data_IF_307242135810
#
_entry.id   IF_307242135810
#
_cell.length_a   1.000
_cell.length_b   1.000
_cell.length_c   1.000
_cell.angle_alpha   90.00
_cell.angle_beta   90.00
_cell.angle_gamma   90.00
#
_symmetry.space_group_name_H-M   'P 1'
#
loop_
_entity.id
_entity.type
_entity.pdbx_description
1 polymer ?
#
# COMPACT_ATOMS: atom_id res chain seq x y z
N UNK A 1 -23.63 -2.34 -22.84
CA UNK A 1 -23.03 -2.65 -24.16
C UNK A 1 -24.03 -3.60 -24.95
N UNK A 2 -24.61 -3.08 -26.12
CA UNK A 2 -26.07 -4.28 -26.81
C UNK A 2 -25.47 -4.47 -27.94
N UNK A 3 -24.36 -5.64 -27.82
CA UNK A 3 -24.28 -5.87 -29.41
C UNK A 3 -24.40 -7.48 -29.39
N UNK A 4 -24.07 -7.95 -30.89
CA UNK A 4 -23.92 -9.04 -30.96
C UNK A 4 -23.09 -10.48 -30.16
N UNK A 5 -21.89 -9.98 -29.87
CA UNK A 5 -21.01 -10.28 -29.08
C UNK A 5 -20.18 -8.75 -28.23
N UNK A 6 -20.46 -8.52 -27.01
CA UNK A 6 -20.57 -7.86 -25.51
C UNK A 6 -19.46 -8.30 -25.08
N UNK A 7 -18.68 -9.59 -25.25
CA UNK A 7 -17.53 -9.69 -24.52
C UNK A 7 -16.31 -9.77 -24.96
N UNK A 8 -16.42 -9.73 -26.17
CA UNK A 8 -15.50 -9.08 -27.28
C UNK A 8 -14.99 -7.89 -27.22
N UNK A 9 -16.20 -7.00 -26.73
CA UNK A 9 -16.11 -5.25 -26.92
C UNK A 9 -15.98 -4.97 -25.32
N UNK A 10 -15.76 -5.96 -24.38
CA UNK A 10 -16.03 -5.73 -22.76
C UNK A 10 -14.11 -5.46 -23.31
N UNK A 11 -13.58 -6.70 -23.57
CA UNK A 11 -11.56 -7.22 -23.37
C UNK A 11 -11.34 -5.59 -24.10
N UNK A 12 -12.22 -5.19 -24.66
CA UNK A 12 -11.04 -3.61 -25.47
C UNK A 12 -11.72 -2.15 -24.55
N UNK A 13 -12.55 -2.28 -23.77
CA UNK A 13 -12.66 -1.64 -22.88
C UNK A 13 -11.11 -1.22 -21.52
N UNK A 14 -10.56 0.10 -22.03
CA UNK A 14 -9.56 0.30 -20.79
C UNK A 14 -10.12 1.06 -19.18
N UNK A 15 -11.16 1.94 -20.04
CA UNK A 15 -11.52 2.53 -18.46
C UNK A 15 -12.90 2.22 -18.26
N UNK A 16 -13.47 2.56 -17.25
CA UNK A 16 -14.86 2.29 -17.11
C UNK A 16 -15.47 2.15 -15.67
N UNK A 17 -16.60 3.08 -15.37
CA UNK A 17 -16.72 2.66 -13.35
C UNK A 17 -17.71 1.58 -13.53
N UNK A 18 -18.51 1.29 -14.69
CA UNK A 18 -18.98 -0.40 -14.70
C UNK A 18 -19.66 -0.65 -15.72
N UNK A 19 -19.16 -1.93 -16.23
CA UNK A 19 -19.61 -2.67 -17.75
C UNK A 19 -21.16 -3.18 -17.71
N UNK A 20 -21.97 -2.79 -18.46
CA UNK A 20 -22.73 -4.21 -18.37
C UNK A 20 -22.99 -4.41 -19.87
N UNK A 21 -23.35 -5.58 -20.13
CA UNK A 21 -23.26 -6.98 -21.18
C UNK A 21 -24.09 -7.13 -21.29
N UNK A 22 -25.13 -6.67 -22.76
CA UNK A 22 -25.88 -7.85 -23.16
C UNK A 22 -27.70 -6.64 -22.61
N UNK A 23 -28.49 -7.75 -23.42
CA UNK A 23 -29.96 -6.92 -23.27
C UNK A 23 -30.48 -7.22 -21.94
N UNK A 24 -30.32 -8.34 -21.16
CA UNK A 24 -30.72 -8.66 -19.76
C UNK A 24 -29.88 -7.53 -18.50
N UNK A 25 -28.44 -7.16 -19.07
CA UNK A 25 -28.03 -6.41 -18.31
C UNK A 25 -28.29 -4.44 -18.06
N UNK A 26 -29.19 -4.35 -17.14
CA UNK A 26 -29.92 -3.39 -17.61
C UNK A 26 -29.02 -2.48 -16.72
N UNK A 27 -28.91 -0.96 -16.72
CA UNK A 27 -28.24 -0.33 -15.54
C UNK A 27 -28.78 -0.45 -14.28
N UNK A 28 -30.20 -0.34 -14.57
CA UNK A 28 -31.14 -0.14 -13.04
C UNK A 28 -30.97 -1.30 -12.69
N UNK A 29 -30.68 -2.29 -12.86
CA UNK A 29 -29.81 -3.35 -11.88
C UNK A 29 -28.76 -3.35 -11.62
N UNK A 30 -27.47 -2.95 -11.58
CA UNK A 30 -26.37 -2.10 -11.54
C UNK A 30 -26.45 -0.90 -10.00
N UNK A 31 -27.44 -0.37 -10.10
CA UNK A 31 -27.91 0.65 -9.63
C UNK A 31 -29.32 0.49 -8.24
N UNK A 32 -29.44 -1.03 -8.31
CA UNK A 32 -30.23 -1.70 -7.55
C UNK A 32 -30.51 -2.91 -7.62
N UNK A 33 -30.14 -3.42 -6.18
CA UNK A 33 -30.28 -5.66 -6.32
C UNK A 33 -29.71 -6.26 -6.58
N UNK A 34 -28.56 -5.74 -7.45
CA UNK A 34 -27.49 -7.18 -7.99
C UNK A 34 -26.41 -6.76 -7.17
N UNK A 35 -25.56 -5.66 -6.38
CA UNK A 35 -24.81 -6.07 -5.67
C UNK A 35 -23.59 -4.94 -5.82
N UNK A 36 -23.22 -4.86 -7.24
CA UNK A 36 -22.43 -3.43 -7.63
C UNK A 36 -22.43 -2.21 -6.76
N UNK A 37 -21.32 -1.45 -6.54
CA UNK A 37 -21.78 -0.11 -6.54
C UNK A 37 -22.17 1.25 -7.24
N UNK A 38 -23.32 1.82 -7.99
CA UNK A 38 -23.12 2.76 -8.27
C UNK A 38 -22.52 4.20 -8.12
N UNK A 39 -22.16 4.45 -6.83
CA UNK A 39 -21.17 5.18 -6.77
C UNK A 39 -19.87 5.30 -7.37
N UNK A 40 -19.70 5.31 -9.01
CA UNK A 40 -18.60 5.42 -9.87
C UNK A 40 -18.12 6.41 -9.88
N UNK A 41 -17.29 6.79 -10.93
CA UNK A 41 -15.92 7.88 -11.04
C UNK A 41 -16.85 8.54 -12.78
N UNK A 42 -16.97 9.76 -12.21
CA UNK A 42 -17.32 10.86 -13.26
C UNK A 42 -16.60 11.57 -14.05
N UNK A 43 -16.83 12.42 -15.15
CA UNK A 43 -16.25 13.48 -15.91
C UNK A 43 -14.92 12.75 -15.99
N UNK A 44 -14.49 11.88 -16.73
CA UNK A 44 -13.24 10.98 -17.05
C UNK A 44 -12.86 10.22 -16.05
N UNK A 45 -12.92 10.56 -15.04
CA UNK A 45 -12.07 9.71 -13.41
C UNK A 45 -12.30 8.12 -13.40
N UNK A 46 -12.58 7.92 -14.53
CA UNK A 46 -12.84 6.36 -14.54
C UNK A 46 -11.43 6.06 -15.05
N UNK A 47 -10.73 6.54 -15.05
CA UNK A 47 -8.69 6.54 -16.06
C UNK A 47 -8.20 6.48 -14.70
N UNK A 48 -8.14 6.84 -13.71
CA UNK A 48 -7.63 7.00 -12.79
C UNK A 48 -8.02 6.79 -10.97
N UNK A 49 -9.32 5.79 -11.10
CA UNK A 49 -10.18 5.58 -9.88
C UNK A 49 -11.76 4.43 -10.38
N UNK A 50 -11.00 3.43 -9.83
CA UNK A 50 -12.43 2.65 -9.90
C UNK A 50 -13.82 3.05 -8.89
N UNK A 51 -14.84 2.33 -8.73
CA UNK A 51 -15.98 2.91 -7.89
C UNK A 51 -15.49 2.54 -6.47
N UNK A 52 -17.28 3.58 -5.88
CA UNK A 52 -16.77 3.18 -4.33
C UNK A 52 -16.22 1.50 -3.77
N UNK A 53 -15.88 0.88 -2.99
CA UNK A 53 -15.43 -0.15 -2.83
C UNK A 53 -15.06 -0.47 -1.50
N UNK A 54 -15.05 -1.61 -0.88
CA UNK A 54 -14.52 -1.68 0.78
C UNK A 54 -13.56 -0.91 0.76
N UNK A 55 -12.86 -1.79 -0.27
CA UNK A 55 -11.53 -0.81 -0.07
C UNK A 55 -11.25 0.34 -0.44
N UNK A 56 -12.24 1.53 -0.32
CA UNK A 56 -12.07 2.73 -0.42
C UNK A 56 -12.14 3.35 1.37
N UNK A 57 -12.71 2.26 2.07
CA UNK A 57 -13.04 2.73 3.43
C UNK A 57 -11.96 2.37 4.56
N UNK A 58 -10.67 1.45 3.38
CA UNK A 58 -9.20 1.07 4.25
C UNK A 58 -8.25 1.95 4.04
N UNK A 59 -7.27 2.26 5.06
CA UNK A 59 -5.74 2.67 5.04
C UNK A 59 -4.97 1.73 4.61
N UNK A 60 -3.76 1.23 3.35
CA UNK A 60 -3.36 0.47 3.19
C UNK A 60 -1.88 1.67 4.21
N UNK A 61 -1.80 0.55 4.93
CA UNK A 61 -0.14 0.59 5.44
C UNK A 61 0.69 -0.07 5.57
N UNK A 62 2.19 0.29 5.16
CA UNK A 62 3.43 -0.87 5.23
C UNK A 62 4.08 -0.60 6.34
N UNK A 63 4.46 -1.44 6.77
CA UNK A 63 5.43 -1.88 8.36
C UNK A 63 6.87 -2.83 8.06
N UNK A 64 7.69 -2.17 8.53
CA UNK A 64 9.10 -2.36 8.74
C UNK A 64 9.91 -3.11 9.63
N UNK A 65 9.94 -4.44 10.13
CA UNK A 65 10.82 -4.75 11.39
C UNK A 65 11.85 -5.64 10.61
N UNK A 66 13.20 -4.86 11.90
CA UNK A 66 14.27 -5.99 11.66
C UNK A 66 14.62 -6.50 12.65
N UNK A 67 13.96 -7.66 13.16
CA UNK A 67 14.39 -8.63 14.56
C UNK A 67 16.46 -8.75 14.90
N UNK A 68 16.95 -8.43 13.47
CA UNK A 68 18.33 -8.86 14.02
C UNK A 68 18.64 -7.76 13.02
N UNK A 69 19.43 -6.67 13.73
CA UNK A 69 20.23 -5.44 12.78
C UNK A 69 21.49 -5.94 12.44
N UNK A 70 22.03 -6.78 13.01
CA UNK A 70 23.45 -7.32 12.61
C UNK A 70 23.44 -7.97 11.29
N UNK A 71 22.66 -8.85 11.18
CA UNK A 71 22.35 -9.46 9.81
C UNK A 71 21.50 -8.32 9.09
N UNK A 72 21.03 -7.12 9.29
CA UNK A 72 20.94 -6.46 8.38
C UNK A 72 21.91 -5.50 7.90
N UNK A 73 23.11 -5.70 7.99
CA UNK A 73 24.33 -4.65 8.17
C UNK A 73 24.08 -4.50 6.47
N UNK A 74 24.46 -5.28 5.36
CA UNK A 74 24.70 -4.93 4.23
C UNK A 74 23.03 -4.52 3.30
N UNK A 75 22.06 -4.30 3.96
CA UNK A 75 20.85 -3.65 3.85
C UNK A 75 21.20 -2.23 4.26
N UNK A 76 21.70 -1.95 5.35
CA UNK A 76 21.87 -0.30 5.69
C UNK A 76 23.22 0.09 5.08
N UNK A 77 24.07 -0.54 4.59
CA UNK A 77 25.16 -0.01 3.96
C UNK A 77 24.65 -0.07 2.45
N UNK A 78 23.80 -0.56 1.65
CA UNK A 78 23.18 -0.62 0.47
C UNK A 78 22.53 0.63 0.79
N UNK A 79 21.36 1.29 1.41
CA UNK A 79 20.86 2.43 1.39
C UNK A 79 21.45 3.71 1.93
N UNK A 80 22.58 3.11 2.23
CA UNK A 80 23.79 4.63 2.54
C UNK A 80 24.08 5.18 1.08
N UNK A 81 24.75 3.76 0.58
CA UNK A 81 24.96 4.36 -0.65
C UNK A 81 24.12 5.11 -1.63
N UNK A 82 23.46 4.12 -1.42
CA UNK A 82 22.21 5.21 -2.57
C UNK A 82 21.86 6.09 -2.01
N UNK A 83 21.20 6.72 -0.57
CA UNK A 83 21.29 8.12 0.10
C UNK A 83 22.54 9.04 -0.64
N UNK A 84 23.41 8.35 -0.35
CA UNK A 84 24.74 9.53 -0.94
C UNK A 84 24.85 9.66 -2.66
N UNK A 85 24.63 8.51 -3.42
CA UNK A 85 24.30 8.67 -4.84
C UNK A 85 23.13 10.12 -5.15
N UNK A 86 22.35 10.20 -4.29
CA UNK A 86 21.48 10.96 -4.55
C UNK A 86 21.55 12.10 -3.91
N UNK A 87 22.52 12.50 -3.12
CA UNK A 87 22.91 13.43 -2.33
C UNK A 87 22.37 14.08 -0.80
N UNK A 88 22.11 12.85 -0.44
CA UNK A 88 21.35 13.03 0.65
C UNK A 88 21.89 12.43 1.56
N UNK A 89 22.82 13.14 2.63
CA UNK A 89 24.04 13.00 3.59
C UNK A 89 23.09 12.19 4.91
N UNK A 90 22.08 12.87 5.29
CA UNK A 90 21.69 12.85 6.54
C UNK A 90 21.02 11.11 6.52
N UNK A 91 20.76 10.58 5.33
CA UNK A 91 19.83 9.27 4.91
C UNK A 91 20.92 8.55 5.02
N UNK A 92 22.07 8.98 4.83
CA UNK A 92 23.40 7.57 4.27
C UNK A 92 23.84 7.66 5.76
N UNK A 93 24.23 8.84 6.48
CA UNK A 93 24.29 8.52 7.93
C UNK A 93 24.03 7.69 9.20
N UNK A 94 22.10 8.02 8.58
CA UNK A 94 21.64 7.22 9.16
C UNK A 94 21.98 5.77 9.25
N UNK A 95 21.98 5.02 7.53
CA UNK A 95 22.44 3.71 7.41
C UNK A 95 23.67 3.45 8.13
N UNK A 96 24.59 4.18 7.65
CA UNK A 96 26.47 3.68 8.46
C UNK A 96 26.11 3.70 10.03
N UNK A 97 25.41 4.25 10.46
CA UNK A 97 25.07 4.49 11.57
C UNK A 97 24.55 3.33 12.60
N UNK A 98 24.26 2.54 11.62
CA UNK A 98 23.69 1.00 11.91
C UNK A 98 24.68 0.02 11.16
N UNK A 99 25.72 0.26 10.86
CA UNK A 99 26.05 -0.90 10.11
C UNK A 99 26.97 -1.58 11.36
N UNK A 100 27.13 -1.10 12.37
CA UNK A 100 28.01 -1.05 13.72
C UNK A 100 26.76 -1.83 14.85
N UNK A 101 25.90 -2.29 14.62
CA UNK A 101 25.11 -3.48 15.61
C UNK A 101 25.42 -4.67 15.51
N UNK A 102 26.13 -5.17 17.07
CA UNK A 102 26.65 -6.72 17.09
C UNK A 102 24.95 -7.21 18.11
N UNK A 103 24.93 -8.50 17.55
CA UNK A 103 24.26 -9.51 18.24
C UNK A 103 25.28 -10.05 19.44
N UNK A 104 24.89 -8.85 20.66
CA UNK A 104 24.90 -9.36 22.08
C UNK A 104 24.32 -8.16 22.74
N UNK A 105 23.51 -8.57 23.71
CA UNK A 105 23.58 -7.07 24.28
C UNK A 105 24.46 -6.27 25.40
N UNK A 106 25.39 -5.85 24.68
CA UNK A 106 26.53 -4.92 25.29
C UNK A 106 26.94 -4.56 23.53
N UNK A 107 26.54 -3.68 22.92
CA UNK A 107 27.04 -2.96 21.99
C UNK A 107 26.77 -1.06 22.12
N UNK A 108 27.93 -0.09 21.40
CA UNK A 108 27.61 0.75 22.00
C UNK A 108 26.00 1.44 21.15
N UNK A 109 25.54 1.42 21.29
CA UNK A 109 23.91 1.78 21.11
C UNK A 109 22.58 1.44 22.29
N UNK A 110 23.02 1.08 22.91
CA UNK A 110 21.89 0.57 23.87
C UNK A 110 21.13 1.63 24.37
N UNK A 111 19.93 2.32 24.18
CA UNK A 111 18.92 2.93 24.48
C UNK A 111 18.18 1.73 25.43
N UNK A 112 18.86 2.27 26.74
CA UNK A 112 18.07 1.90 27.97
C UNK A 112 16.53 1.93 27.50
N UNK A 113 15.88 1.15 27.63
CA UNK A 113 14.79 1.17 27.32
C UNK A 113 14.41 1.35 28.63
N UNK A 114 13.72 2.65 29.28
CA UNK A 114 13.49 2.67 30.63
C UNK A 114 11.88 1.99 30.58
N UNK A 115 11.61 0.86 30.45
CA UNK A 115 10.30 0.21 30.72
C UNK A 115 9.71 0.86 31.88
N UNK A 116 9.42 2.13 31.94
CA UNK A 116 8.53 3.26 32.42
C UNK A 116 6.84 1.70 32.78
N UNK A 117 6.74 1.13 33.48
CA UNK A 117 5.14 0.56 33.43
C UNK A 117 4.70 1.30 33.17
N UNK A 118 3.77 1.59 31.80
CA UNK A 118 2.42 1.96 31.74
C UNK A 118 1.78 1.31 30.18
N UNK A 119 0.76 0.80 30.92
CA UNK A 119 -0.57 0.72 29.84
C UNK A 119 -0.71 -1.01 29.22
N UNK A 120 -1.17 -1.53 29.92
CA UNK A 120 -2.52 -1.44 30.37
C UNK A 120 -3.63 -0.32 29.24
N UNK A 121 -3.67 -0.39 28.26
CA UNK A 121 -4.25 0.06 26.96
C UNK A 121 -4.27 -0.86 25.99
N UNK A 122 -4.94 -1.84 25.60
CA UNK A 122 -5.59 -2.69 24.86
C UNK A 122 -5.53 -1.91 23.41
N UNK A 123 -5.09 -2.31 22.94
CA UNK A 123 -5.31 -1.54 21.03
C UNK A 123 -6.29 -2.87 20.41
N UNK A 124 -7.57 -2.84 21.10
CA UNK A 124 -8.77 -3.42 20.45
C UNK A 124 -8.71 -4.92 21.47
#
# INVERSE_FOLDING_TARGET
LLTADPGDLARRIRNAGAVFLGAGAAEVLGDYGTGPNHVLPTGGHARLAGGLSALSFLRVRTWIRIDDPAAATELYRDAAAFARMEGLEAHARAGEARTRWTVDGQGPGTLKTTREKNQDRGFF
#
